data_IF_848549252854
#
_entry.id   IF_848549252854
#
_cell.length_a   1.000
_cell.length_b   1.000
_cell.length_c   1.000
_cell.angle_alpha   90.00
_cell.angle_beta   90.00
_cell.angle_gamma   90.00
#
_symmetry.space_group_name_H-M   'P 1'
#
loop_
_entity.id
_entity.type
_entity.pdbx_description
1 polymer ?
#
# COMPACT_ATOMS: atom_id res chain seq x y z
N UNK A 1 -39.06 -7.51 -20.89
CA UNK A 1 -37.94 -7.29 -19.81
C UNK A 1 -36.43 -7.84 -20.17
N UNK A 2 -35.56 -7.16 -20.91
CA UNK A 2 -34.22 -7.82 -21.47
C UNK A 2 -33.28 -6.47 -21.29
N UNK A 3 -34.02 -5.54 -21.10
CA UNK A 3 -32.31 -4.45 -21.33
C UNK A 3 -32.05 -4.14 -20.27
N UNK A 4 -31.61 -4.44 -18.87
CA UNK A 4 -31.16 -3.98 -17.82
C UNK A 4 -29.78 -4.59 -18.36
N UNK A 5 -29.33 -5.54 -18.87
CA UNK A 5 -28.16 -6.57 -19.02
C UNK A 5 -27.10 -5.79 -20.07
N UNK A 6 -27.83 -5.34 -20.70
CA UNK A 6 -26.90 -4.83 -22.06
C UNK A 6 -26.35 -3.34 -21.54
N UNK A 7 -27.51 -2.46 -20.98
CA UNK A 7 -26.52 -1.38 -20.52
C UNK A 7 -25.77 -1.35 -19.46
N UNK A 8 -25.81 -2.25 -18.69
CA UNK A 8 -24.73 -2.57 -17.77
C UNK A 8 -23.83 -2.91 -18.08
N UNK A 9 -23.26 -4.26 -19.11
CA UNK A 9 -22.43 -4.14 -20.30
C UNK A 9 -21.68 -3.16 -20.88
N UNK A 10 -22.30 -2.15 -21.10
CA UNK A 10 -22.13 -1.07 -22.04
C UNK A 10 -21.20 0.05 -21.22
N UNK A 11 -21.54 -0.08 -19.79
CA UNK A 11 -21.17 1.10 -18.93
C UNK A 11 -19.95 0.50 -18.38
N UNK A 12 -19.83 -0.87 -17.92
CA UNK A 12 -18.55 -1.55 -17.99
C UNK A 12 -17.56 -1.50 -18.65
N UNK A 13 -17.96 -1.80 -20.12
CA UNK A 13 -16.44 -1.50 -21.43
C UNK A 13 -16.39 0.15 -21.32
N UNK A 14 -17.30 1.10 -21.28
CA UNK A 14 -16.55 2.86 -21.45
C UNK A 14 -15.72 2.80 -20.00
N UNK A 15 -16.22 2.21 -18.98
CA UNK A 15 -15.28 3.06 -17.62
C UNK A 15 -14.05 1.76 -17.69
N UNK A 16 -14.18 0.46 -17.90
CA UNK A 16 -12.70 -0.02 -18.77
C UNK A 16 -12.17 0.38 -19.38
N UNK A 17 -12.78 1.60 -20.53
CA UNK A 17 -11.73 2.19 -21.01
C UNK A 17 -11.58 2.96 -20.86
N UNK A 18 -12.12 4.12 -20.61
CA UNK A 18 -11.83 5.58 -19.48
C UNK A 18 -10.67 5.29 -18.44
N UNK A 19 -10.14 3.92 -17.38
CA UNK A 19 -9.22 3.66 -16.82
C UNK A 19 -8.05 3.16 -16.97
N UNK A 20 -8.18 2.54 -18.12
CA UNK A 20 -7.03 2.16 -19.48
C UNK A 20 -6.29 3.50 -19.72
N UNK A 21 -7.45 4.50 -20.40
CA UNK A 21 -6.58 5.52 -20.69
C UNK A 21 -6.15 6.47 -19.62
N UNK A 22 -6.55 6.51 -18.37
CA UNK A 22 -5.83 7.21 -16.90
C UNK A 22 -4.70 6.20 -16.62
N UNK A 23 -4.97 5.01 -16.28
CA UNK A 23 -3.86 4.41 -16.27
C UNK A 23 -2.82 4.70 -17.77
N UNK A 24 -2.89 4.97 -18.90
CA UNK A 24 -1.61 5.20 -19.47
C UNK A 24 -0.92 6.48 -19.72
N UNK A 25 -2.04 6.94 -19.25
CA UNK A 25 -1.87 9.03 -18.65
C UNK A 25 -0.89 9.08 -17.65
N UNK A 26 -0.26 7.50 -16.88
CA UNK A 26 -0.29 7.71 -15.17
C UNK A 26 -0.84 8.14 -14.44
N UNK A 27 -1.93 8.20 -14.28
CA UNK A 27 -3.20 8.01 -13.34
C UNK A 27 -2.45 6.91 -12.19
N UNK A 28 -2.23 7.73 -11.18
CA UNK A 28 -1.92 6.47 -9.84
C UNK A 28 -3.45 6.12 -9.37
N UNK A 29 -3.80 4.77 -9.18
CA UNK A 29 -5.06 4.51 -8.81
C UNK A 29 -5.09 4.79 -7.50
N UNK A 30 -6.21 4.46 -6.76
CA UNK A 30 -5.99 3.87 -5.02
C UNK A 30 -5.59 5.02 -4.10
N UNK A 31 -5.78 4.41 -2.66
CA UNK A 31 -4.66 5.30 -1.60
C UNK A 31 -3.35 5.50 -1.90
N UNK A 32 -2.94 6.72 -1.90
CA UNK A 32 -1.84 6.82 -1.95
C UNK A 32 -1.30 6.14 -0.69
N UNK A 33 -0.16 5.46 -0.31
CA UNK A 33 0.76 5.49 0.72
C UNK A 33 1.24 6.37 1.96
N UNK A 34 0.74 6.29 2.78
CA UNK A 34 0.93 7.56 4.10
C UNK A 34 2.48 7.06 3.92
N UNK A 35 3.85 8.49 3.82
CA UNK A 35 5.11 8.34 3.96
C UNK A 35 5.16 7.47 5.28
N UNK A 36 6.39 6.86 5.41
CA UNK A 36 7.23 6.41 6.49
C UNK A 36 7.48 7.58 7.44
N UNK A 37 7.09 7.30 8.99
CA UNK A 37 7.53 8.38 9.78
C UNK A 37 9.03 8.10 9.99
N UNK A 38 10.08 8.92 10.24
CA UNK A 38 11.39 9.09 10.36
C UNK A 38 11.98 8.48 11.47
N UNK A 39 10.98 7.81 12.23
CA UNK A 39 11.76 7.03 13.68
C UNK A 39 11.64 5.67 12.89
N UNK A 40 10.91 5.23 12.05
CA UNK A 40 10.78 3.58 11.32
C UNK A 40 12.38 3.41 11.65
N UNK A 41 13.26 3.53 10.73
CA UNK A 41 14.46 2.52 10.74
C UNK A 41 14.84 2.49 12.16
N UNK A 42 14.97 3.32 13.21
CA UNK A 42 15.54 3.43 14.50
C UNK A 42 14.83 2.54 15.26
N UNK A 43 13.58 1.97 15.01
CA UNK A 43 12.51 1.47 15.53
C UNK A 43 12.71 -0.15 15.39
N UNK A 44 12.62 -0.14 13.47
CA UNK A 44 12.90 -1.54 13.33
C UNK A 44 14.01 -1.83 13.80
N UNK A 45 15.61 -1.49 13.66
CA UNK A 45 16.66 -1.86 14.03
C UNK A 45 16.63 -2.50 15.20
N UNK A 46 15.86 -1.18 16.86
CA UNK A 46 15.59 -2.29 17.77
C UNK A 46 14.81 -3.15 17.78
N UNK A 47 13.73 -3.73 17.30
CA UNK A 47 13.24 -4.70 17.02
C UNK A 47 13.82 -5.61 16.52
N UNK A 48 14.80 -5.53 15.73
CA UNK A 48 15.26 -7.01 14.73
C UNK A 48 16.33 -7.39 16.01
N UNK A 49 16.87 -6.22 16.92
CA UNK A 49 17.59 -6.43 18.22
C UNK A 49 17.17 -7.26 19.14
N UNK A 50 16.13 -7.22 19.07
CA UNK A 50 15.00 -8.13 19.61
C UNK A 50 14.71 -6.47 21.22
N UNK A 51 15.41 -5.59 21.24
CA UNK A 51 15.64 -4.40 22.26
C UNK A 51 14.04 -4.31 22.81
N UNK A 52 13.23 -4.22 21.46
CA UNK A 52 11.73 -4.18 22.18
C UNK A 52 10.81 -4.85 21.62
N UNK A 53 9.55 -4.71 21.99
CA UNK A 53 8.55 -5.64 21.50
C UNK A 53 8.27 -4.99 19.94
N UNK A 54 7.13 -5.99 19.33
CA UNK A 54 6.85 -5.61 18.12
C UNK A 54 5.55 -4.50 18.39
N UNK A 55 4.91 -4.89 19.58
CA UNK A 55 3.37 -3.76 19.60
C UNK A 55 4.41 -2.79 20.26
N UNK A 56 5.28 -2.22 20.93
CA UNK A 56 5.90 -1.50 21.24
C UNK A 56 6.52 -0.42 19.80
N UNK A 57 7.16 -1.13 19.03
CA UNK A 57 7.69 -0.42 17.67
C UNK A 57 6.68 -0.01 17.55
N UNK A 58 5.04 -0.89 17.08
CA UNK A 58 4.37 -0.07 16.06
C UNK A 58 3.65 0.88 16.71
N UNK A 59 3.50 1.56 18.14
CA UNK A 59 2.91 2.36 19.29
C UNK A 59 4.04 3.54 18.90
N UNK A 60 5.42 3.20 18.86
CA UNK A 60 6.66 4.40 18.80
C UNK A 60 6.24 4.53 17.26
N UNK A 61 5.96 3.76 15.92
CA UNK A 61 5.70 4.31 14.67
C UNK A 61 4.66 5.31 14.69
N UNK A 62 4.03 5.10 15.33
CA UNK A 62 1.97 5.36 15.10
C UNK A 62 1.24 4.30 14.43
N UNK A 63 1.51 3.11 13.77
CA UNK A 63 1.14 2.22 13.09
C UNK A 63 0.31 1.10 13.52
N UNK A 64 -0.18 0.56 12.96
CA UNK A 64 -0.66 -0.77 13.24
C UNK A 64 0.36 -1.82 13.10
N UNK A 65 1.23 -3.48 13.88
CA UNK A 65 1.62 -4.32 13.81
C UNK A 65 1.23 -4.53 12.59
N UNK A 66 0.66 -5.26 11.65
CA UNK A 66 0.37 -5.26 10.49
C UNK A 66 0.93 -4.29 9.19
N UNK A 67 0.90 -3.38 9.23
CA UNK A 67 0.95 -2.12 8.94
C UNK A 67 2.98 -1.98 9.05
N UNK A 68 3.35 -1.99 10.46
CA UNK A 68 4.87 -2.35 11.11
C UNK A 68 5.78 -3.29 9.71
N UNK A 69 5.19 -4.61 9.50
CA UNK A 69 5.56 -5.84 9.17
C UNK A 69 5.54 -5.73 7.77
N UNK A 70 4.22 -4.88 7.21
CA UNK A 70 4.33 -4.61 5.81
C UNK A 70 5.52 -3.95 5.21
N UNK A 71 5.37 -2.67 5.84
CA UNK A 71 6.47 -1.78 5.19
C UNK A 71 8.47 -2.31 5.56
N UNK A 72 8.04 -3.33 6.98
CA UNK A 72 9.29 -3.81 6.70
C UNK A 72 9.69 -4.82 5.97
N UNK A 73 8.51 -5.43 5.88
CA UNK A 73 9.88 -6.58 4.00
C UNK A 73 9.48 -5.79 2.94
N UNK A 74 8.87 -4.64 2.80
CA UNK A 74 9.08 -3.81 1.50
C UNK A 74 10.28 -3.05 1.58
N UNK A 75 11.07 -2.42 3.14
CA UNK A 75 12.34 -1.86 3.38
C UNK A 75 13.46 -2.82 2.97
N UNK A 76 13.19 -4.32 3.50
CA UNK A 76 14.16 -5.18 3.56
C UNK A 76 14.30 -5.59 2.35
N UNK A 77 13.25 -6.00 0.94
CA UNK A 77 13.66 -6.27 -0.37
C UNK A 77 14.06 -4.66 -0.97
N UNK A 78 14.27 -3.51 -0.50
CA UNK A 78 14.83 -2.43 -0.93
C UNK A 78 16.55 -2.09 -0.71
N UNK A 79 16.80 -2.93 0.24
CA UNK A 79 18.23 -2.94 1.25
C UNK A 79 18.83 -4.11 0.21
N UNK A 80 18.07 -5.24 -0.27
CA UNK A 80 18.91 -6.21 -0.64
C UNK A 80 18.68 -6.01 -2.17
N UNK A 81 18.28 -4.83 -3.07
CA UNK A 81 18.73 -4.34 -4.25
C UNK A 81 19.62 -3.30 -4.49
N UNK A 82 20.86 -3.27 -3.02
CA UNK A 82 22.29 -2.16 -3.43
C UNK A 82 22.93 -3.32 -3.64
#
# INVERSE_FOLDING_TARGET
MKQKTQERNLIRQRQAEGIAAAKARGVQFGRRPDPLPENFYEVWKLGKMKKISVSEAAKRCGMERTTLFGKARSYEMEDLGK
#
